data_IF_837668482381
#
_entry.id   IF_837668482381
#
_cell.length_a   1.000
_cell.length_b   1.000
_cell.length_c   1.000
_cell.angle_alpha   90.00
_cell.angle_beta   90.00
_cell.angle_gamma   90.00
#
_symmetry.space_group_name_H-M   'P 1'
#
loop_
_entity.id
_entity.type
_entity.pdbx_description
1 polymer ?
#
# COMPACT_ATOMS: atom_id res chain seq x y z
N UNK A 1 -1.76 2.76 -1.54
CA UNK A 1 -0.39 3.81 -0.40
C UNK A 1 -0.93 3.26 0.94
N UNK A 2 -0.32 3.44 1.80
CA UNK A 2 -0.63 2.12 2.77
C UNK A 2 -0.57 0.87 2.91
N UNK A 3 0.19 0.20 2.05
CA UNK A 3 -0.26 -1.22 1.50
C UNK A 3 0.12 -2.07 2.59
N UNK A 4 0.30 -1.81 3.82
CA UNK A 4 0.40 -2.47 5.02
C UNK A 4 0.91 -3.70 5.20
N UNK A 5 -0.02 -5.10 5.25
CA UNK A 5 0.44 -6.40 4.77
C UNK A 5 0.08 -6.81 3.26
N UNK A 6 -0.30 -5.91 2.74
CA UNK A 6 -0.55 -6.47 1.32
C UNK A 6 -1.83 -6.98 0.82
N UNK A 7 -2.40 -7.86 1.78
CA UNK A 7 -4.18 -8.14 1.71
C UNK A 7 -4.61 -7.84 0.62
N UNK A 8 -5.43 -6.79 0.42
CA UNK A 8 -6.21 -5.91 -0.86
C UNK A 8 -5.67 -5.86 -2.08
N UNK A 9 -4.33 -5.84 -2.16
CA UNK A 9 -3.40 -5.61 -2.93
C UNK A 9 -3.49 -6.85 -3.98
N UNK A 10 -3.08 -8.10 -2.82
CA UNK A 10 -3.37 -9.43 -3.65
C UNK A 10 -5.00 -10.12 -3.77
N UNK A 11 -5.71 -9.41 -3.23
CA UNK A 11 -6.96 -9.72 -3.89
C UNK A 11 -7.28 -9.01 -5.15
N UNK A 12 -6.86 -7.69 -5.39
CA UNK A 12 -6.77 -6.98 -6.48
C UNK A 12 -6.11 -7.89 -8.13
N UNK A 13 -4.99 -8.73 -7.01
CA UNK A 13 -4.22 -8.69 -8.61
C UNK A 13 -4.86 -10.36 -9.14
N UNK A 14 -5.58 -10.92 -8.08
CA UNK A 14 -6.38 -12.13 -8.43
C UNK A 14 -7.36 -11.88 -9.20
N UNK A 15 -8.11 -10.95 -9.28
CA UNK A 15 -9.06 -10.49 -9.94
C UNK A 15 -8.53 -9.85 -11.65
N UNK A 16 -7.18 -9.47 -11.76
CA UNK A 16 -6.39 -8.87 -13.14
C UNK A 16 -5.28 -8.48 -12.72
N UNK A 17 -3.88 -8.34 -13.96
CA UNK A 17 -3.25 -8.17 -13.56
C UNK A 17 -2.94 -6.47 -13.71
N UNK A 18 -2.27 -6.12 -12.91
CA UNK A 18 -2.13 -4.41 -12.53
C UNK A 18 -0.39 -4.10 -12.50
N UNK A 19 -0.10 -3.56 -12.99
CA UNK A 19 1.21 -2.44 -12.82
C UNK A 19 1.07 -1.75 -11.51
N UNK A 20 1.48 -2.61 -10.27
CA UNK A 20 1.65 -1.81 -8.70
C UNK A 20 2.73 -1.37 -8.02
N UNK A 21 2.64 -0.30 -7.48
CA UNK A 21 3.61 0.12 -6.81
C UNK A 21 3.25 0.04 -5.42
N UNK A 22 3.05 -0.26 -3.98
CA UNK A 22 2.95 -0.37 -3.03
C UNK A 22 3.62 0.99 -2.13
N UNK A 23 3.36 1.25 -1.12
CA UNK A 23 4.29 2.12 -0.37
C UNK A 23 3.37 2.09 1.38
N UNK A 24 4.21 1.81 1.83
CA UNK A 24 4.03 1.89 3.41
C UNK A 24 5.53 2.37 4.01
N UNK A 25 5.27 3.23 5.33
CA UNK A 25 6.27 3.38 5.93
C UNK A 25 6.92 2.15 7.24
N UNK A 26 5.66 1.46 7.50
CA UNK A 26 6.44 0.88 8.31
C UNK A 26 7.35 -0.60 7.49
N UNK A 27 8.42 -0.99 8.02
CA UNK A 27 9.61 -1.75 7.08
C UNK A 27 8.93 -3.38 7.88
N UNK A 28 8.57 -3.32 8.87
CA UNK A 28 7.75 -4.47 9.32
C UNK A 28 6.69 -4.90 8.37
N UNK A 29 5.74 -3.92 8.26
CA UNK A 29 4.37 -4.55 7.13
C UNK A 29 5.30 -4.89 5.59
N UNK A 30 6.49 -4.11 5.18
CA UNK A 30 6.79 -4.60 3.51
C UNK A 30 7.43 -5.61 3.98
N UNK A 31 8.14 -6.11 4.75
CA UNK A 31 8.47 -7.43 5.49
C UNK A 31 7.55 -8.40 5.07
N UNK A 32 6.09 -8.24 5.58
CA UNK A 32 4.76 -8.83 5.53
C UNK A 32 4.29 -8.97 4.06
N UNK A 33 4.18 -7.72 3.45
CA UNK A 33 3.92 -7.00 2.59
C UNK A 33 4.47 -8.51 1.10
N UNK A 34 5.77 -8.42 1.54
CA UNK A 34 6.73 -8.68 0.11
C UNK A 34 6.65 -10.06 0.36
N UNK A 35 6.37 -10.69 1.74
CA UNK A 35 6.28 -12.35 1.35
C UNK A 35 4.93 -12.75 0.95
N UNK A 36 3.68 -12.09 1.10
CA UNK A 36 2.07 -11.97 0.19
C UNK A 36 2.53 -11.69 -1.46
N UNK A 37 3.50 -11.07 -1.66
CA UNK A 37 2.55 -10.74 -2.84
C UNK A 37 4.41 -11.09 -3.94
N UNK A 38 5.23 -12.18 -3.01
CA UNK A 38 6.40 -12.56 -3.84
C UNK A 38 6.08 -13.59 -5.29
N UNK A 39 5.17 -13.51 -5.98
CA UNK A 39 4.20 -14.03 -6.74
C UNK A 39 3.91 -13.51 -7.96
N UNK A 40 3.52 -12.06 -7.67
CA UNK A 40 3.04 -11.36 -8.24
C UNK A 40 4.35 -9.81 -8.65
N UNK A 41 4.46 -9.15 -10.14
CA UNK A 41 5.20 -8.07 -10.11
C UNK A 41 5.19 -6.61 -9.28
N UNK A 42 5.02 -6.74 -7.81
CA UNK A 42 4.46 -5.53 -7.43
C UNK A 42 6.14 -4.94 -6.78
N UNK A 43 6.17 -3.50 -6.99
CA UNK A 43 7.27 -2.48 -6.54
C UNK A 43 6.77 -2.51 -5.16
N UNK A 44 7.91 -2.22 -3.94
CA UNK A 44 7.60 -2.47 -2.73
C UNK A 44 8.44 -0.84 -2.69
N UNK A 45 7.87 -0.29 -2.01
CA UNK A 45 9.08 1.62 -1.28
C UNK A 45 8.34 2.47 0.01
N UNK A 46 9.75 1.62 0.91
CA UNK A 46 9.81 2.46 2.26
C UNK A 46 9.79 3.51 1.98
N UNK A 47 8.77 4.47 2.00
CA UNK A 47 8.30 6.08 2.10
C UNK A 47 7.59 6.14 3.39
N UNK A 48 7.69 7.78 3.89
CA UNK A 48 6.51 8.11 4.01
C UNK A 48 6.08 9.25 3.11
N UNK A 49 4.61 8.88 3.03
CA UNK A 49 4.07 9.41 1.93
C UNK A 49 3.58 10.52 2.56
N UNK A 50 3.06 11.32 3.77
CA UNK A 50 2.61 12.48 3.86
C UNK A 50 3.26 13.64 3.15
N UNK A 51 4.42 13.52 3.28
CA UNK A 51 5.67 15.06 2.73
C UNK A 51 4.87 14.47 1.03
N UNK A 52 4.94 13.87 0.31
CA UNK A 52 4.58 13.40 -1.15
C UNK A 52 3.07 13.71 -1.60
N UNK A 53 2.13 13.98 -1.11
CA UNK A 53 1.11 13.78 -0.90
C UNK A 53 0.79 15.08 -1.80
N UNK A 54 1.38 16.48 -1.17
CA UNK A 54 1.77 17.98 -1.90
C UNK A 54 2.83 17.88 -3.43
N UNK A 55 3.13 16.70 -4.14
CA UNK A 55 4.30 17.24 -4.80
C UNK A 55 3.87 16.26 -5.74
N UNK A 56 3.23 14.94 -5.97
CA UNK A 56 3.10 13.85 -6.77
C UNK A 56 1.41 13.60 -7.77
N UNK A 57 0.65 13.87 -8.71
CA UNK A 57 -0.57 13.41 -8.98
C UNK A 57 -0.53 12.13 -9.27
N UNK A 58 -1.01 11.64 -8.25
CA UNK A 58 -1.42 9.66 -8.69
C UNK A 58 -2.87 9.47 -9.71
N UNK A 59 -2.49 8.64 -10.67
CA UNK A 59 -3.70 8.57 -11.23
C UNK A 59 -4.77 7.73 -10.58
N UNK A 60 -4.65 7.07 -9.67
CA UNK A 60 -5.26 6.70 -8.57
C UNK A 60 -4.91 6.36 -7.41
N UNK A 61 -5.76 5.96 -6.12
CA UNK A 61 -4.85 6.15 -5.09
C UNK A 61 -6.53 5.56 -4.25
N UNK A 62 -5.55 3.70 -3.28
CA UNK A 62 -6.12 3.02 -2.30
C UNK A 62 -5.75 3.11 -1.35
N UNK A 63 -6.20 3.23 -0.39
CA UNK A 63 -5.70 2.78 0.95
C UNK A 63 -7.03 3.04 1.94
N UNK A 64 -6.54 2.17 3.36
CA UNK A 64 -7.52 1.83 4.26
C UNK A 64 -7.06 3.08 5.32
N UNK A 65 -7.92 3.66 5.79
CA UNK A 65 -8.23 5.39 6.97
C UNK A 65 -8.66 3.94 8.47
N UNK A 66 -7.57 3.84 9.10
CA UNK A 66 -8.77 3.56 10.16
C UNK A 66 -9.41 4.89 10.76
N UNK A 67 -10.49 5.04 10.84
CA UNK A 67 -11.79 6.27 11.29
C UNK A 67 -11.39 6.01 13.43
N UNK A 68 -10.46 6.91 13.24
CA UNK A 68 -10.44 7.23 15.02
C UNK A 68 -11.92 7.29 15.34
N UNK A 69 -11.95 6.73 16.93
CA UNK A 69 -13.25 6.79 17.73
C UNK A 69 -13.17 8.38 18.23
N UNK A 70 -12.51 8.97 17.72
CA UNK A 70 -12.68 10.38 18.59
C UNK A 70 -13.89 10.21 19.85
N UNK A 71 -13.62 10.04 21.13
CA UNK A 71 -14.77 10.18 22.09
C UNK A 71 -14.20 11.88 22.86
N UNK A 72 -15.09 12.82 22.73
CA UNK A 72 -14.97 13.83 23.29
C UNK A 72 -15.54 13.78 24.72
#
# INVERSE_FOLDING_TARGET
>A
MGIGTGLLTEEMLQVQDYDLTGVDFSEEMLVKARRRLSDYNVKLLNLDIRPLRKRYRFLAGVGNREQGTGNR
#
